data_IF_961531020596
#
_entry.id   IF_961531020596
#
_cell.length_a   1.000
_cell.length_b   1.000
_cell.length_c   1.000
_cell.angle_alpha   90.00
_cell.angle_beta   90.00
_cell.angle_gamma   90.00
#
_symmetry.space_group_name_H-M   'P 1'
#
loop_
_entity.id
_entity.type
_entity.pdbx_description
1 polymer ?
#
# COMPACT_ATOMS: atom_id res chain seq x y z
N UNK A 1 23.26 -4.59 -14.37
CA UNK A 1 23.57 -4.67 -15.91
C UNK A 1 24.02 -3.40 -16.71
N UNK A 2 25.32 -3.71 -17.27
CA UNK A 2 25.78 -2.10 -17.98
C UNK A 2 25.63 -3.00 -19.46
N UNK A 3 25.38 -1.69 -20.33
CA UNK A 3 25.20 -1.84 -21.99
C UNK A 3 25.51 -0.96 -22.28
N UNK A 4 26.94 -0.87 -23.41
CA UNK A 4 27.40 0.01 -24.08
C UNK A 4 26.81 0.20 -25.62
N UNK A 5 26.66 1.19 -26.50
CA UNK A 5 26.24 1.59 -27.63
C UNK A 5 26.94 2.94 -28.19
N UNK A 6 27.55 3.20 -29.33
CA UNK A 6 27.75 3.79 -30.32
C UNK A 6 26.10 4.78 -30.74
N UNK A 7 25.77 5.59 -30.30
CA UNK A 7 24.76 6.52 -30.74
C UNK A 7 25.38 7.25 -32.11
N UNK A 8 26.07 7.00 -32.93
CA UNK A 8 26.48 7.46 -34.42
C UNK A 8 28.01 7.72 -34.19
N UNK A 9 28.89 8.54 -34.83
CA UNK A 9 30.15 8.53 -34.77
C UNK A 9 31.45 9.26 -33.88
N UNK A 10 30.35 10.13 -33.13
CA UNK A 10 30.79 10.82 -31.74
C UNK A 10 30.44 10.94 -30.60
N UNK A 11 29.41 10.33 -30.38
CA UNK A 11 28.55 9.78 -29.39
C UNK A 11 28.27 8.61 -28.28
N UNK A 12 28.93 8.31 -27.72
CA UNK A 12 29.08 6.98 -26.92
C UNK A 12 28.19 7.04 -25.92
N UNK A 13 27.05 6.13 -25.44
CA UNK A 13 26.21 5.92 -24.41
C UNK A 13 26.60 4.66 -23.85
N UNK A 14 26.35 4.41 -22.57
CA UNK A 14 26.59 3.72 -21.40
C UNK A 14 24.91 3.81 -20.40
N UNK A 15 24.05 2.75 -20.68
CA UNK A 15 22.87 2.46 -19.97
C UNK A 15 23.37 1.28 -18.88
N UNK A 16 22.87 1.66 -17.67
CA UNK A 16 22.97 0.72 -16.20
C UNK A 16 21.77 0.78 -15.99
N UNK A 17 21.35 -0.58 -15.51
CA UNK A 17 20.68 -1.03 -14.64
C UNK A 17 20.61 -1.67 -13.40
N UNK A 18 20.42 -1.19 -12.32
CA UNK A 18 21.03 -1.88 -10.53
C UNK A 18 19.39 -2.26 -10.13
N UNK A 19 19.32 -3.46 -10.05
CA UNK A 19 18.52 -4.30 -8.90
C UNK A 19 18.63 -4.64 -7.62
N UNK A 20 17.81 -4.35 -6.38
CA UNK A 20 17.74 -4.46 -5.22
C UNK A 20 17.39 -5.12 -4.85
N UNK A 21 16.93 -6.26 -4.41
CA UNK A 21 16.19 -7.19 -3.33
C UNK A 21 14.91 -8.04 -4.46
N UNK A 22 15.21 -7.57 -5.93
CA UNK A 22 14.76 -8.10 -6.73
C UNK A 22 14.41 -9.83 -6.63
N UNK A 23 15.36 -10.66 -6.14
CA UNK A 23 14.74 -12.16 -5.79
C UNK A 23 13.93 -12.14 -4.85
N UNK A 24 14.14 -11.36 -3.50
CA UNK A 24 13.76 -11.61 -1.95
C UNK A 24 12.14 -11.54 -2.33
N UNK A 25 11.62 -12.05 -0.92
CA UNK A 25 10.07 -12.32 -1.13
C UNK A 25 9.85 -11.28 0.06
N UNK A 26 9.04 -10.35 -0.28
CA UNK A 26 8.28 -9.55 0.29
C UNK A 26 7.88 -9.84 2.30
N UNK A 27 8.33 -9.06 3.05
CA UNK A 27 7.31 -9.62 4.27
C UNK A 27 6.94 -8.47 4.23
N UNK A 28 5.26 -8.60 4.84
CA UNK A 28 4.35 -7.76 4.96
C UNK A 28 4.14 -7.58 6.31
N UNK A 29 3.94 -6.11 6.63
CA UNK A 29 3.85 -5.32 8.32
C UNK A 29 2.65 -6.19 8.20
N UNK A 30 1.97 -6.01 10.02
CA UNK A 30 0.82 -6.41 10.37
C UNK A 30 -0.85 -5.57 9.56
N UNK A 31 -1.78 -6.39 9.91
CA UNK A 31 -2.75 -5.75 9.53
C UNK A 31 -2.89 -4.79 10.21
N UNK A 32 -4.05 -3.61 9.38
CA UNK A 32 -4.39 -2.41 10.74
C UNK A 32 -5.56 -3.13 11.94
N UNK A 33 -5.10 -2.86 12.69
CA UNK A 33 -5.57 -3.82 13.56
C UNK A 33 -7.02 -3.19 14.40
N UNK A 34 -6.96 -1.83 14.27
CA UNK A 34 -8.27 -1.13 14.97
C UNK A 34 -9.21 -1.03 14.13
N UNK A 35 -10.16 -1.89 14.61
CA UNK A 35 -11.52 -2.53 13.69
C UNK A 35 -12.99 -1.68 13.83
N UNK A 36 -12.31 -0.62 14.69
CA UNK A 36 -13.65 0.68 14.80
C UNK A 36 -13.27 2.01 15.11
N UNK A 37 -13.67 2.94 15.03
CA UNK A 37 -13.47 4.49 14.31
C UNK A 37 -14.58 5.24 15.51
N UNK A 38 -13.99 5.50 17.01
CA UNK A 38 -14.84 6.03 18.04
C UNK A 38 -14.80 7.57 17.51
N UNK A 39 -16.26 8.19 18.61
CA UNK A 39 -16.34 9.71 17.62
C UNK A 39 -17.48 9.91 16.64
N UNK A 40 -17.70 8.80 15.89
CA UNK A 40 -17.87 8.63 14.44
C UNK A 40 -19.23 7.75 14.45
N UNK A 41 -20.71 8.24 14.12
CA UNK A 41 -21.55 7.81 13.61
C UNK A 41 -21.36 7.17 12.44
N UNK A 42 -22.27 5.61 12.30
CA UNK A 42 -22.25 4.66 11.12
C UNK A 42 -23.36 5.60 10.18
N UNK A 43 -24.48 5.76 11.32
CA UNK A 43 -25.61 6.09 10.68
C UNK A 43 -26.04 7.22 11.63
N UNK A 44 -26.91 8.46 10.77
CA UNK A 44 -26.94 9.46 11.51
C UNK A 44 -28.75 9.55 12.27
N UNK A 45 -29.48 7.92 12.46
CA UNK A 45 -30.55 7.55 12.68
C UNK A 45 -30.40 6.08 13.87
N UNK A 46 -31.44 5.93 14.48
CA UNK A 46 -31.18 4.92 15.15
C UNK A 46 -31.40 3.13 14.18
N UNK A 47 -30.40 2.89 13.97
CA UNK A 47 -30.59 1.70 12.94
C UNK A 47 -31.02 0.65 13.45
N UNK A 48 -32.05 -0.28 11.71
CA UNK A 48 -32.46 -1.42 12.29
C UNK A 48 -32.47 -2.30 12.08
N UNK A 49 -32.03 -3.76 13.23
CA UNK A 49 -31.61 -4.94 12.94
C UNK A 49 -30.77 -4.96 11.44
N UNK A 50 -31.80 -5.21 10.20
CA UNK A 50 -31.24 -5.69 9.01
C UNK A 50 -29.88 -4.40 9.04
N UNK A 51 -30.02 -3.37 9.44
CA UNK A 51 -28.91 -2.44 9.03
C UNK A 51 -27.51 -2.35 9.61
N UNK A 52 -27.89 -3.31 11.15
CA UNK A 52 -26.53 -3.53 11.81
C UNK A 52 -26.48 -5.24 11.26
N UNK A 53 -27.32 -6.13 10.70
CA UNK A 53 -26.27 -7.46 10.37
C UNK A 53 -25.88 -7.09 9.37
N UNK A 54 -25.97 -6.02 8.19
CA UNK A 54 -25.42 -5.93 6.94
C UNK A 54 -24.16 -5.28 6.73
N UNK A 55 -23.73 -4.99 8.53
CA UNK A 55 -22.50 -4.66 8.47
C UNK A 55 -21.41 -5.29 8.45
N UNK A 56 -20.04 -4.63 8.13
CA UNK A 56 -18.79 -5.98 8.13
C UNK A 56 -18.49 -5.89 9.41
N UNK A 57 -19.05 -5.64 10.52
CA UNK A 57 -18.31 -5.47 11.65
C UNK A 57 -19.62 -5.33 13.11
N UNK A 58 -19.49 -6.22 14.12
CA UNK A 58 -20.30 -6.29 15.31
C UNK A 58 -20.82 -4.88 15.84
N UNK A 59 -22.03 -4.20 15.48
CA UNK A 59 -22.11 -3.08 16.58
C UNK A 59 -23.48 -3.17 17.10
N UNK A 60 -23.99 -2.83 18.27
CA UNK A 60 -25.39 -2.76 19.10
C UNK A 60 -25.16 -1.61 18.17
N UNK A 61 -27.30 -1.02 18.14
CA UNK A 61 -27.72 -0.06 17.74
C UNK A 61 -27.76 1.28 18.40
N UNK A 62 -26.97 1.02 19.79
CA UNK A 62 -26.14 2.46 20.91
C UNK A 62 -25.07 2.96 20.00
N UNK A 63 -23.99 1.64 19.91
CA UNK A 63 -22.96 1.82 19.46
C UNK A 63 -22.67 2.32 17.77
N UNK A 64 -23.45 2.29 17.15
CA UNK A 64 -23.30 2.12 15.56
C UNK A 64 -24.08 4.26 14.98
N UNK A 65 -24.02 4.83 17.01
CA UNK A 65 -24.57 6.30 16.65
C UNK A 65 -24.09 6.66 17.55
N UNK A 66 -22.20 6.56 17.69
CA UNK A 66 -20.70 6.97 18.23
C UNK A 66 -19.78 6.42 17.78
N UNK A 67 -19.95 5.44 17.33
CA UNK A 67 -18.82 4.68 16.78
C UNK A 67 -19.15 3.79 15.03
N UNK A 68 -18.39 3.71 14.41
CA UNK A 68 -17.84 3.48 13.04
C UNK A 68 -16.92 1.98 12.79
N UNK A 69 -17.59 1.29 11.64
CA UNK A 69 -16.59 0.13 11.39
C UNK A 69 -15.63 0.78 10.67
N UNK A 70 -14.18 0.12 10.70
CA UNK A 70 -13.15 0.66 10.43
C UNK A 70 -13.05 0.31 9.02
N UNK A 71 -12.58 0.73 7.64
CA UNK A 71 -13.01 0.71 6.36
C UNK A 71 -11.13 0.12 6.40
N UNK A 72 -10.50 0.21 6.99
CA UNK A 72 -8.69 0.53 6.75
C UNK A 72 -8.78 -1.25 7.69
N UNK A 73 -9.44 -1.81 8.43
CA UNK A 73 -9.53 -2.82 9.60
C UNK A 73 -9.21 -4.23 8.57
N UNK A 74 -8.12 -4.85 9.00
CA UNK A 74 -7.34 -5.80 7.81
C UNK A 74 -6.82 -5.25 6.92
N UNK A 75 -6.57 -4.10 6.49
CA UNK A 75 -6.21 -4.16 5.48
C UNK A 75 -4.34 -4.21 5.63
N UNK A 76 -3.49 -4.68 4.80
CA UNK A 76 -1.81 -4.58 5.08
C UNK A 76 -1.70 -3.21 4.29
N UNK A 77 -0.80 -2.52 4.85
CA UNK A 77 -0.37 -1.29 3.77
C UNK A 77 0.65 -0.95 3.59
N UNK A 78 1.92 -1.85 4.10
CA UNK A 78 3.01 -1.60 4.38
C UNK A 78 3.73 -2.99 4.40
N UNK A 79 5.12 -3.16 3.59
CA UNK A 79 6.31 -3.95 3.51
C UNK A 79 6.68 -3.57 4.90
N UNK A 80 7.37 -4.79 5.22
CA UNK A 80 9.12 -5.02 6.33
C UNK A 80 10.03 -4.65 5.98
N UNK A 81 11.24 -3.86 6.09
CA UNK A 81 12.26 -3.86 5.48
C UNK A 81 12.53 -3.37 4.35
N UNK A 82 13.56 -3.80 3.45
CA UNK A 82 13.83 -2.51 1.92
C UNK A 82 13.02 -3.37 1.07
N UNK A 83 12.46 -2.26 0.37
CA UNK A 83 11.17 -2.51 -0.93
C UNK A 83 12.49 -3.33 -2.02
N UNK A 84 11.76 -3.60 -3.33
CA UNK A 84 12.36 -4.42 -4.05
C UNK A 84 12.98 -2.64 -5.01
N UNK A 85 13.62 -2.53 -5.37
CA UNK A 85 14.14 -1.21 -6.13
C UNK A 85 14.97 -1.74 -7.72
N UNK A 86 14.70 -0.43 -8.30
CA UNK A 86 15.17 -0.30 -9.61
C UNK A 86 15.80 0.63 -9.97
N UNK A 87 17.10 0.92 -10.16
CA UNK A 87 17.70 2.05 -10.40
C UNK A 87 18.07 2.05 -11.85
N UNK A 88 18.15 3.01 -12.73
CA UNK A 88 18.54 3.20 -13.96
C UNK A 88 19.75 4.34 -13.71
N UNK A 89 20.66 4.09 -14.79
CA UNK A 89 21.99 5.47 -15.04
C UNK A 89 22.06 5.27 -16.62
N UNK A 90 22.00 6.49 -16.85
CA UNK A 90 22.65 6.79 -18.43
C UNK A 90 23.68 7.44 -18.67
N UNK A 91 24.80 7.24 -19.17
CA UNK A 91 25.85 7.96 -19.53
C UNK A 91 26.36 8.07 -20.40
N UNK A 92 26.39 9.63 -20.98
CA UNK A 92 27.06 10.01 -22.24
C UNK A 92 28.06 10.58 -22.18
N UNK A 93 29.06 10.47 -22.99
CA UNK A 93 30.59 10.95 -23.62
C UNK A 93 30.54 11.22 -25.06
N UNK A 94 31.20 12.03 -25.40
CA UNK A 94 31.33 12.60 -26.41
C UNK A 94 32.91 13.46 -26.43
#
# INVERSE_FOLDING_TARGET
>A
LIKKFRAGERVGVEFRAEFFNVLNHPNFGLPFHQLYIGGVPQFGHVPTQAELDALPCNLTAAQAQTTSCNPRAGVISKTVGTPRQLQFGLKVTF
#
